data_IF_719234467922
#
_entry.id   IF_719234467922
#
_cell.length_a   1.000
_cell.length_b   1.000
_cell.length_c   1.000
_cell.angle_alpha   90.00
_cell.angle_beta   90.00
_cell.angle_gamma   90.00
#
_symmetry.space_group_name_H-M   'P 1'
#
loop_
_entity.id
_entity.type
_entity.pdbx_description
1 polymer ?
#
# COMPACT_ATOMS: atom_id res chain seq x y z
N UNK A 1 -25.43 -21.53 22.84
CA UNK A 1 -25.08 -20.20 21.84
C UNK A 1 -23.58 -20.72 20.89
N UNK A 2 -22.69 -20.91 22.59
CA UNK A 2 -21.40 -21.11 21.74
C UNK A 2 -20.40 -22.24 21.02
N UNK A 3 -21.08 -23.24 20.53
CA UNK A 3 -20.59 -24.07 19.40
C UNK A 3 -21.03 -23.40 18.28
N UNK A 4 -21.81 -22.74 18.13
CA UNK A 4 -21.64 -22.10 16.92
C UNK A 4 -20.89 -21.22 16.22
N UNK A 5 -20.43 -20.24 17.39
CA UNK A 5 -19.72 -19.14 17.44
C UNK A 5 -18.32 -19.57 17.44
N UNK A 6 -17.96 -21.22 17.67
CA UNK A 6 -16.70 -21.68 17.49
C UNK A 6 -16.30 -22.13 16.43
N UNK A 7 -17.59 -22.57 15.85
CA UNK A 7 -17.07 -23.10 14.49
C UNK A 7 -17.36 -21.93 13.21
N UNK A 8 -17.84 -20.98 13.49
CA UNK A 8 -17.37 -19.84 12.69
C UNK A 8 -16.27 -19.33 12.75
N UNK A 9 -15.49 -18.98 13.63
CA UNK A 9 -13.98 -18.76 13.82
C UNK A 9 -13.15 -19.27 13.06
N UNK A 10 -13.29 -21.15 13.44
CA UNK A 10 -12.73 -21.59 12.52
C UNK A 10 -12.79 -21.80 10.88
N UNK A 11 -13.90 -21.95 10.67
CA UNK A 11 -14.04 -21.48 9.27
C UNK A 11 -13.24 -20.40 8.42
N UNK A 12 -13.60 -19.09 9.17
CA UNK A 12 -13.19 -17.88 8.73
C UNK A 12 -11.58 -18.15 8.89
N UNK A 13 -10.75 -18.39 9.47
CA UNK A 13 -9.61 -18.88 9.64
C UNK A 13 -9.18 -19.64 8.97
N UNK A 14 -9.56 -20.81 8.32
CA UNK A 14 -9.40 -21.65 6.84
C UNK A 14 -9.67 -20.70 6.26
N UNK A 15 -10.18 -20.41 5.74
CA UNK A 15 -10.57 -19.21 4.45
C UNK A 15 -9.60 -18.03 4.35
N UNK A 16 -9.06 -17.20 5.50
CA UNK A 16 -7.90 -16.37 5.72
C UNK A 16 -6.80 -17.18 5.31
N UNK A 17 -6.70 -18.59 5.44
CA UNK A 17 -5.18 -19.21 5.51
C UNK A 17 -5.17 -19.28 3.56
N UNK A 18 -6.60 -19.52 3.13
CA UNK A 18 -6.59 -20.08 1.62
C UNK A 18 -6.60 -18.90 0.75
N UNK A 19 -7.28 -17.94 1.07
CA UNK A 19 -6.94 -16.36 0.86
C UNK A 19 -7.07 -14.91 1.86
N UNK A 20 -5.58 -15.18 1.77
CA UNK A 20 -5.01 -14.08 2.24
C UNK A 20 -5.30 -12.40 2.60
N UNK A 21 -6.45 -12.55 1.82
CA UNK A 21 -6.59 -10.82 1.57
C UNK A 21 -7.57 -10.57 2.69
N UNK A 22 -7.60 -8.91 3.15
CA UNK A 22 -8.48 -8.60 4.28
C UNK A 22 -9.94 -8.72 3.23
N UNK A 23 -11.00 -8.77 3.58
CA UNK A 23 -12.14 -8.93 3.72
C UNK A 23 -12.79 -7.03 3.47
N UNK A 24 -13.51 -7.15 2.49
CA UNK A 24 -13.84 -5.56 2.17
C UNK A 24 -13.82 -4.44 2.98
N UNK A 25 -13.26 -2.98 2.78
CA UNK A 25 -13.70 -2.75 4.09
C UNK A 25 -15.12 -1.81 4.07
N UNK A 26 -15.68 -1.52 5.38
CA UNK A 26 -16.86 -0.59 5.19
C UNK A 26 -17.02 0.88 4.12
N UNK A 27 -17.72 0.71 3.46
CA UNK A 27 -18.20 1.78 3.06
C UNK A 27 -17.35 3.30 3.29
N UNK A 28 -17.69 3.91 4.61
CA UNK A 28 -17.26 5.08 5.32
C UNK A 28 -15.74 4.95 6.10
N UNK A 29 -15.10 3.32 5.45
CA UNK A 29 -13.69 3.58 6.21
C UNK A 29 -12.82 4.24 5.46
N UNK A 30 -11.84 4.98 6.20
CA UNK A 30 -10.84 5.79 5.42
C UNK A 30 -10.33 5.93 4.71
N UNK A 31 -10.11 6.76 3.59
CA UNK A 31 -9.50 6.56 2.42
C UNK A 31 -7.86 7.01 1.95
N UNK A 32 -7.29 6.85 1.31
CA UNK A 32 -5.56 7.40 1.20
C UNK A 32 -5.68 6.17 -0.50
N UNK A 33 -4.39 7.88 -1.24
CA UNK A 33 -3.76 9.15 -1.14
C UNK A 33 -5.23 9.70 -1.50
N UNK A 34 -5.09 11.14 -0.53
CA UNK A 34 -5.85 12.57 -1.32
C UNK A 34 -4.31 13.09 -1.65
N UNK A 35 -4.24 13.10 -2.74
CA UNK A 35 -3.42 13.96 -3.01
C UNK A 35 -3.53 15.46 -3.86
N UNK A 36 -4.27 16.10 -3.21
CA UNK A 36 -4.89 17.56 -3.20
C UNK A 36 -3.87 18.38 -2.35
N UNK A 37 -2.89 17.87 -1.49
CA UNK A 37 -2.15 18.48 -0.50
C UNK A 37 -0.59 17.76 -0.82
N UNK A 38 0.36 18.59 -0.22
CA UNK A 38 1.40 18.09 -0.30
C UNK A 38 2.09 18.45 1.50
N UNK A 39 2.85 17.72 2.14
CA UNK A 39 2.99 16.16 1.92
C UNK A 39 1.42 15.63 2.04
N UNK A 40 1.20 14.11 1.15
CA UNK A 40 -0.12 13.82 1.28
C UNK A 40 -0.54 13.42 2.98
N UNK A 41 -1.71 14.15 3.45
CA UNK A 41 -2.16 13.09 4.81
C UNK A 41 -3.01 12.32 5.41
N UNK A 42 -1.88 10.85 6.04
CA UNK A 42 -2.35 9.81 6.19
C UNK A 42 -3.40 9.59 6.61
N UNK A 43 -4.39 9.41 7.11
CA UNK A 43 -5.84 9.31 7.66
C UNK A 43 -5.66 8.72 8.78
N UNK A 44 -6.60 9.27 9.82
CA UNK A 44 -6.46 8.71 11.25
C UNK A 44 -7.45 7.17 11.02
N UNK A 45 -7.02 6.22 11.84
CA UNK A 45 -7.83 4.71 11.44
C UNK A 45 -8.15 4.40 12.82
N UNK A 46 -9.77 3.79 12.65
CA UNK A 46 -10.20 3.37 13.64
C UNK A 46 -9.41 1.95 14.61
N UNK A 47 -9.60 2.33 15.95
CA UNK A 47 -9.03 1.61 16.55
C UNK A 47 -9.23 -0.26 16.25
N UNK A 48 -9.25 -1.01 16.13
CA UNK A 48 -9.07 -2.89 15.99
C UNK A 48 -9.87 -3.21 17.84
N UNK A 49 -10.63 -3.78 17.72
CA UNK A 49 -11.49 -3.78 19.05
C UNK A 49 -10.58 -4.65 19.85
N UNK A 50 -10.04 -5.87 19.49
CA UNK A 50 -8.29 -6.55 20.40
C UNK A 50 -7.51 -6.57 20.39
N UNK A 51 -7.06 -4.67 20.04
CA UNK A 51 -5.91 -4.48 19.75
C UNK A 51 -4.83 -5.11 18.63
N UNK A 52 -3.56 -4.48 18.55
CA UNK A 52 -3.05 -4.64 17.05
C UNK A 52 -2.84 -4.21 15.98
N UNK A 53 -2.48 -4.81 15.15
CA UNK A 53 -1.95 -3.27 13.92
C UNK A 53 -3.26 -2.69 13.12
N UNK A 54 -3.63 -1.74 12.89
CA UNK A 54 -5.12 -1.24 12.49
C UNK A 54 -4.94 -1.73 10.72
N UNK A 55 -5.81 -1.82 10.20
CA UNK A 55 -6.52 -1.86 9.13
C UNK A 55 -5.78 -0.97 8.03
N UNK A 56 -5.26 -0.94 6.81
CA UNK A 56 -4.96 0.13 6.18
C UNK A 56 -6.06 0.91 5.69
N UNK A 57 -6.27 2.50 5.53
CA UNK A 57 -6.91 2.75 4.52
C UNK A 57 -7.04 2.08 3.31
N UNK A 58 -8.51 2.44 2.80
CA UNK A 58 -8.83 2.04 1.45
C UNK A 58 -8.52 2.49 0.03
N UNK A 59 -8.17 2.23 -0.91
CA UNK A 59 -7.48 3.43 -1.81
C UNK A 59 -8.98 3.97 -2.31
N UNK A 60 -8.92 5.71 -2.83
CA UNK A 60 -10.24 6.48 -3.26
C UNK A 60 -11.50 5.53 -4.48
N UNK A 61 -10.86 4.47 -4.95
CA UNK A 61 -11.84 4.54 -6.18
C UNK A 61 -12.25 3.19 -5.18
N UNK A 62 -12.14 2.69 -3.75
CA UNK A 62 -12.72 1.98 -3.22
C UNK A 62 -12.96 -0.18 -3.71
N UNK A 63 -11.44 -0.25 -4.75
CA UNK A 63 -11.59 -1.33 -5.42
C UNK A 63 -11.25 -2.30 -4.09
N UNK A 64 -11.39 -3.48 -4.40
CA UNK A 64 -11.39 -4.52 -3.09
C UNK A 64 -9.79 -5.40 -3.90
N UNK A 65 -8.99 -5.85 -3.51
CA UNK A 65 -7.89 -6.97 -3.67
C UNK A 65 -8.56 -8.04 -4.25
N UNK A 66 -7.99 -8.37 -5.33
CA UNK A 66 -8.80 -9.95 -6.31
C UNK A 66 -8.37 -10.83 -5.28
N UNK A 67 -8.57 -11.83 -5.19
CA UNK A 67 -9.04 -13.55 -4.76
C UNK A 67 -7.98 -14.26 -5.18
N UNK A 68 -7.33 -14.34 -4.62
CA UNK A 68 -6.01 -14.77 -5.17
C UNK A 68 -5.40 -16.02 -3.83
N UNK A 69 -5.77 -17.28 -4.30
CA UNK A 69 -5.54 -18.62 -3.50
C UNK A 69 -3.56 -18.13 -3.03
N UNK A 70 -3.55 -18.64 -1.61
CA UNK A 70 -2.46 -18.52 -1.09
C UNK A 70 -1.18 -18.84 -1.25
N UNK A 71 -1.20 -20.12 -2.01
CA UNK A 71 -0.42 -21.02 -2.77
C UNK A 71 -0.07 -20.39 -4.15
N UNK A 72 -0.83 -19.27 -4.68
CA UNK A 72 -0.74 -18.90 -5.79
C UNK A 72 0.27 -17.32 -5.43
N UNK A 73 0.02 -16.55 -4.23
CA UNK A 73 0.43 -15.74 -3.48
C UNK A 73 1.97 -15.45 -3.76
N UNK A 74 2.57 -14.53 -4.46
CA UNK A 74 3.82 -14.13 -4.10
C UNK A 74 4.45 -13.85 -2.85
N UNK A 75 4.91 -14.34 -2.04
CA UNK A 75 5.79 -14.24 -0.68
C UNK A 75 6.36 -13.02 -0.45
N UNK A 76 7.10 -12.62 -1.48
CA UNK A 76 8.07 -11.76 -1.59
C UNK A 76 7.80 -10.98 -3.38
N UNK A 77 7.44 -9.39 -3.53
CA UNK A 77 7.40 -9.00 -4.57
C UNK A 77 8.35 -7.94 -4.04
N UNK A 78 9.16 -7.15 -5.36
CA UNK A 78 10.52 -6.09 -5.56
C UNK A 78 10.09 -5.49 -6.53
N UNK A 79 9.84 -3.86 -6.06
CA UNK A 79 9.69 -2.87 -7.01
C UNK A 79 10.66 -1.81 -7.36
N UNK A 80 10.76 -1.40 -8.43
CA UNK A 80 11.78 -0.54 -8.57
C UNK A 80 10.45 0.92 -9.17
N UNK A 81 10.64 1.71 -8.54
CA UNK A 81 10.26 3.03 -8.39
C UNK A 81 10.35 3.89 -9.45
N UNK A 82 10.43 3.61 -10.74
CA UNK A 82 11.08 4.26 -11.79
C UNK A 82 9.99 5.14 -12.18
N UNK A 83 10.41 6.10 -13.27
CA UNK A 83 9.66 7.57 -13.82
C UNK A 83 8.78 8.57 -13.42
N UNK A 84 9.59 8.97 -11.70
CA UNK A 84 9.00 10.02 -11.73
C UNK A 84 9.46 11.28 -12.24
N UNK A 85 10.54 11.78 -12.57
CA UNK A 85 11.44 11.94 -12.78
C UNK A 85 10.78 12.47 -14.34
N UNK A 86 10.44 11.29 -15.12
CA UNK A 86 9.53 11.65 -16.71
C UNK A 86 8.41 12.47 -16.95
N UNK A 87 7.77 11.49 -15.59
CA UNK A 87 6.47 12.12 -15.25
C UNK A 87 6.60 14.09 -15.33
N UNK A 88 7.51 14.25 -14.52
CA UNK A 88 7.01 15.52 -13.77
C UNK A 88 7.66 16.26 -14.93
N UNK A 89 8.52 15.70 -15.98
CA UNK A 89 9.44 16.67 -17.26
C UNK A 89 7.98 16.55 -17.96
N UNK A 90 7.14 15.58 -18.62
CA UNK A 90 6.10 15.60 -19.18
C UNK A 90 4.89 16.87 -19.05
N UNK A 91 4.75 17.01 -17.32
CA UNK A 91 3.82 18.11 -17.22
C UNK A 91 4.16 19.05 -16.97
N UNK A 92 5.62 19.92 -17.81
CA UNK A 92 6.22 21.16 -17.14
C UNK A 92 6.97 21.17 -15.63
N UNK A 93 7.22 20.40 -14.74
CA UNK A 93 7.36 20.42 -13.54
C UNK A 93 8.59 20.18 -13.53
N UNK A 94 9.50 20.45 -12.53
CA UNK A 94 10.61 20.27 -11.94
C UNK A 94 11.02 18.85 -11.62
N UNK A 95 11.72 18.04 -11.54
CA UNK A 95 11.78 16.30 -11.05
C UNK A 95 11.72 16.22 -9.88
N UNK A 96 11.85 16.99 -9.02
CA UNK A 96 11.58 17.20 -7.58
C UNK A 96 10.47 16.90 -7.51
N UNK A 97 9.28 17.14 -7.80
CA UNK A 97 8.15 17.17 -7.75
C UNK A 97 7.39 15.80 -8.35
N UNK A 98 7.58 15.14 -8.89
CA UNK A 98 7.73 13.90 -9.38
C UNK A 98 8.11 12.85 -8.15
N UNK A 99 9.60 12.74 -7.73
CA UNK A 99 9.49 12.47 -6.39
C UNK A 99 8.70 12.70 -5.48
N UNK A 100 7.78 13.72 -5.06
CA UNK A 100 7.37 13.74 -3.98
C UNK A 100 5.86 13.41 -4.29
N UNK A 101 5.46 12.86 -5.59
CA UNK A 101 3.97 12.35 -5.58
C UNK A 101 4.57 10.80 -5.60
N UNK A 102 5.81 10.45 -5.96
CA UNK A 102 6.44 8.86 -5.41
C UNK A 102 6.24 8.82 -3.97
N UNK A 103 6.24 9.47 -3.02
CA UNK A 103 6.12 9.55 -1.66
C UNK A 103 4.48 8.59 -1.20
N UNK A 104 3.31 9.29 -1.50
CA UNK A 104 2.00 8.68 -1.77
C UNK A 104 1.73 7.52 -2.05
N UNK A 105 2.79 7.00 -3.46
CA UNK A 105 2.20 6.01 -4.45
C UNK A 105 3.13 4.93 -3.29
N UNK A 106 4.50 5.15 -2.66
CA UNK A 106 4.93 4.05 -2.15
C UNK A 106 4.03 3.88 -1.26
N UNK A 107 2.82 4.66 -0.04
CA UNK A 107 2.68 4.51 0.89
C UNK A 107 1.25 3.27 0.32
N UNK A 108 0.40 4.20 -0.84
CA UNK A 108 -0.53 3.39 -0.78
C UNK A 108 -0.42 1.76 -1.59
N UNK A 109 0.38 1.38 -2.53
CA UNK A 109 0.94 0.31 -2.29
C UNK A 109 1.34 -0.45 -1.27
N UNK A 110 1.96 0.15 -0.25
CA UNK A 110 2.32 -0.76 0.92
C UNK A 110 0.82 -1.01 1.28
N UNK A 111 -0.17 0.03 1.65
CA UNK A 111 -1.57 -0.35 1.83
C UNK A 111 -1.70 -1.44 1.24
N UNK A 112 -2.05 -1.41 -0.16
CA UNK A 112 -2.19 -2.77 -1.42
C UNK A 112 -1.65 -3.94 -1.03
N UNK A 113 -0.40 -4.03 -0.61
CA UNK A 113 0.40 -5.24 -0.29
C UNK A 113 -0.13 -5.97 1.06
N UNK A 114 -0.45 -4.83 1.98
CA UNK A 114 -1.07 -5.35 3.63
C UNK A 114 -2.77 -5.64 2.90
N UNK A 115 -3.38 -5.42 2.28
CA UNK A 115 -4.91 -5.76 1.99
C UNK A 115 -4.95 -7.17 0.71
N UNK A 116 -4.04 -7.34 0.09
CA UNK A 116 -3.97 -8.53 -0.79
C UNK A 116 -3.19 -9.62 0.27
N UNK A 117 -2.55 -9.68 0.61
CA UNK A 117 -1.70 -10.72 1.86
C UNK A 117 -0.43 -11.17 1.33
N UNK A 118 0.10 -9.90 0.73
CA UNK A 118 2.11 -10.25 1.02
C UNK A 118 2.74 -9.91 1.52
N UNK A 119 3.56 -10.83 2.39
CA UNK A 119 4.42 -11.08 3.19
C UNK A 119 5.66 -10.48 3.37
N UNK A 120 6.00 -10.04 2.00
CA UNK A 120 7.57 -9.12 1.78
C UNK A 120 7.71 -8.35 0.89
N UNK A 121 7.60 -7.33 1.30
CA UNK A 121 7.95 -5.88 0.13
C UNK A 121 9.25 -5.57 0.37
N UNK A 122 9.55 -5.43 -1.52
CA UNK A 122 11.35 -5.08 -1.00
C UNK A 122 10.94 -3.51 -2.20
N UNK A 123 11.40 -2.11 -2.09
CA UNK A 123 11.29 -1.06 -2.81
C UNK A 123 12.03 -0.76 -3.33
N UNK A 124 12.87 -0.19 -4.40
CA UNK A 124 14.07 0.40 -5.49
C UNK A 124 13.84 2.35 -4.95
N UNK A 125 14.31 2.34 -3.33
CA UNK A 125 13.60 4.21 -3.54
C UNK A 125 15.12 4.76 -3.82
N UNK A 126 16.20 4.42 -3.77
CA UNK A 126 17.74 4.94 -3.95
C UNK A 126 18.60 3.95 -4.45
N UNK A 127 19.12 4.42 -5.70
CA UNK A 127 20.23 3.32 -6.35
C UNK A 127 21.57 4.12 -5.96
N UNK A 128 22.78 2.81 -6.59
CA UNK A 128 24.55 3.68 -6.74
C UNK A 128 23.95 3.97 -8.40
N UNK A 129 23.67 4.49 -8.94
CA UNK A 129 23.35 4.64 -10.61
C UNK A 129 23.09 6.15 -10.34
N UNK A 130 21.97 6.28 -8.98
CA UNK A 130 21.53 7.85 -8.94
C UNK A 130 22.31 9.11 -8.38
N UNK A 131 23.25 8.52 -7.83
CA UNK A 131 24.71 8.90 -7.81
C UNK A 131 25.34 9.92 -8.84
N UNK A 132 25.32 9.34 -9.95
CA UNK A 132 25.22 9.57 -11.10
C UNK A 132 24.29 11.13 -11.81
N UNK A 133 24.01 11.56 -11.18
CA UNK A 133 22.54 12.67 -11.00
C UNK A 133 22.90 14.11 -10.59
N UNK A 134 21.95 14.97 -10.79
CA UNK A 134 22.73 16.34 -10.86
C UNK A 134 23.04 16.27 -9.30
N UNK A 135 23.92 16.80 -8.54
CA UNK A 135 23.82 17.64 -6.94
C UNK A 135 22.95 18.21 -6.74
N UNK A 136 22.07 18.28 -7.24
CA UNK A 136 20.92 18.98 -6.26
C UNK A 136 19.76 18.30 -6.77
N UNK A 137 19.47 17.09 -7.14
CA UNK A 137 18.69 15.95 -7.17
C UNK A 137 19.16 15.31 -6.41
N UNK A 138 20.38 14.72 -5.74
CA UNK A 138 20.59 13.73 -5.01
C UNK A 138 20.71 14.54 -3.46
N UNK A 139 20.97 15.67 -3.63
CA UNK A 139 20.83 16.27 -2.62
C UNK A 139 19.48 16.35 -1.98
N UNK A 140 18.49 16.24 -3.13
CA UNK A 140 16.84 16.19 -2.80
C UNK A 140 16.16 15.06 -2.22
N UNK A 141 16.60 13.94 -2.97
CA UNK A 141 16.56 12.32 -2.87
C UNK A 141 16.97 11.96 -1.52
#
# INVERSE_FOLDING_TARGET
MDRVASSWRGAERRRREAFPQLSPAPEDYPIFPDTSTWPVVFPELPAPPGGGPRRPPQHPSRAVPPAIPADQMPRHVAIVMDGNGRWATQRGLSRTEGHKMGEAVLIDITCGAIEIGIQHLSVYAFSTENWRRSTEEVRFL
#
